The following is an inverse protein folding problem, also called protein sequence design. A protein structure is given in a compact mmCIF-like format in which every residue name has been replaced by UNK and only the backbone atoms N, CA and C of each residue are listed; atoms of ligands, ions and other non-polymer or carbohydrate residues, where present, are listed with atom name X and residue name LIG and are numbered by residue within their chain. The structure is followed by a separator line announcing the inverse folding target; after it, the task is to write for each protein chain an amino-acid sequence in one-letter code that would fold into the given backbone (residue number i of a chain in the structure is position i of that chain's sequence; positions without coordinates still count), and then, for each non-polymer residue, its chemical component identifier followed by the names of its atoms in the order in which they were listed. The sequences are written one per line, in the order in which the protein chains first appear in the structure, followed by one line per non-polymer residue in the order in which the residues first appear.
data_IF_562545055726
#
_entry.id   IF_562545055726
#
_cell.length_a   1.000
_cell.length_b   1.000
_cell.length_c   1.000
_cell.angle_alpha   90.00
_cell.angle_beta   90.00
_cell.angle_gamma   90.00
#
_symmetry.space_group_name_H-M   'P 1'
#
loop_
_entity.id
_entity.type
_entity.pdbx_description
1 polymer ?
#
# COMPACT_ATOMS: atom_id res chain seq x y z
N UNK A 1 -60.27 40.98 13.93
CA UNK A 1 -60.26 41.29 12.47
C UNK A 1 -58.51 40.96 12.28
N UNK A 2 -58.32 40.02 11.37
CA UNK A 2 -57.17 39.49 10.55
C UNK A 2 -56.44 38.49 10.71
N UNK A 3 -56.11 37.18 10.50
CA UNK A 3 -55.14 36.51 10.25
C UNK A 3 -53.85 36.84 9.63
N UNK A 4 -52.79 36.08 10.22
CA UNK A 4 -52.11 35.26 8.83
C UNK A 4 -50.87 34.55 9.88
N UNK A 5 -51.18 32.95 9.14
CA UNK A 5 -50.23 32.32 9.36
C UNK A 5 -48.80 32.45 8.99
N UNK A 6 -47.68 32.55 9.73
CA UNK A 6 -46.67 32.89 9.37
C UNK A 6 -45.99 31.62 8.97
N UNK A 7 -46.48 31.04 7.36
CA UNK A 7 -45.46 29.36 7.26
C UNK A 7 -44.04 30.10 6.84
N UNK A 8 -43.68 29.46 7.48
CA UNK A 8 -42.20 29.57 7.59
C UNK A 8 -41.79 28.45 6.03
N UNK A 9 -41.74 28.87 4.89
CA UNK A 9 -41.71 28.69 3.98
C UNK A 9 -40.10 27.41 4.27
N UNK A 10 -40.15 26.45 3.98
CA UNK A 10 -39.20 25.38 3.68
C UNK A 10 -39.18 25.17 2.49
N UNK A 11 -38.14 26.15 1.86
CA UNK A 11 -37.38 26.08 0.49
C UNK A 11 -37.29 24.72 0.56
N UNK A 12 -37.62 23.77 -0.04
CA UNK A 12 -36.98 22.47 -0.59
C UNK A 12 -35.73 22.57 -1.26
N UNK A 13 -34.70 22.29 -0.26
CA UNK A 13 -33.05 22.32 -0.80
C UNK A 13 -33.44 21.36 -1.60
N UNK A 14 -33.42 21.55 -3.09
CA UNK A 14 -33.23 20.69 -4.00
C UNK A 14 -32.24 19.92 -4.09
N UNK A 15 -32.12 18.46 -4.64
CA UNK A 15 -31.14 17.35 -4.46
C UNK A 15 -30.33 17.66 -5.82
N UNK A 16 -30.55 19.01 -6.42
CA UNK A 16 -29.84 19.74 -7.19
C UNK A 16 -28.10 20.23 -6.56
N UNK A 17 -28.50 21.04 -5.64
CA UNK A 17 -27.24 21.54 -5.09
C UNK A 17 -26.15 20.58 -4.53
N UNK A 18 -26.68 19.49 -4.62
CA UNK A 18 -25.56 18.60 -4.65
C UNK A 18 -25.05 17.26 -5.58
N UNK A 19 -25.71 17.72 -6.50
CA UNK A 19 -24.83 17.30 -7.84
C UNK A 19 -23.69 18.16 -8.39
N UNK A 20 -23.07 19.26 -8.17
CA UNK A 20 -21.79 19.55 -8.88
C UNK A 20 -20.75 19.21 -8.06
N UNK A 21 -20.09 18.54 -8.39
CA UNK A 21 -19.04 18.20 -7.69
C UNK A 21 -17.71 19.50 -8.56
N UNK A 22 -17.85 20.95 -7.66
CA UNK A 22 -17.01 21.53 -8.11
C UNK A 22 -15.79 21.28 -8.22
N UNK A 23 -14.98 21.93 -8.60
CA UNK A 23 -13.57 21.57 -9.06
C UNK A 23 -12.51 21.98 -7.90
N UNK A 24 -13.10 22.26 -6.48
CA UNK A 24 -12.27 22.09 -5.60
C UNK A 24 -12.52 20.90 -4.78
N UNK A 25 -14.08 20.30 -5.13
CA UNK A 25 -13.91 18.73 -4.58
C UNK A 25 -13.74 17.59 -5.40
N UNK A 26 -13.15 17.94 -7.13
CA UNK A 26 -11.97 16.86 -7.34
C UNK A 26 -10.86 16.89 -6.99
N UNK A 27 -10.75 18.05 -7.06
CA UNK A 27 -8.79 18.38 -6.83
C UNK A 27 -8.90 17.82 -4.84
N UNK A 28 -9.37 17.96 -4.26
CA UNK A 28 -9.58 17.43 -3.08
C UNK A 28 -9.61 16.00 -2.94
N UNK A 29 -10.75 15.61 -3.64
CA UNK A 29 -10.64 14.07 -3.76
C UNK A 29 -9.42 13.45 -4.49
N UNK A 30 -8.92 13.86 -6.01
CA UNK A 30 -7.37 13.86 -5.72
C UNK A 30 -6.21 13.49 -4.97
N UNK A 31 -5.86 14.95 -4.20
CA UNK A 31 -4.89 15.47 -2.83
C UNK A 31 -5.41 13.72 -1.79
N UNK A 32 -6.86 13.55 -1.34
CA UNK A 32 -7.14 12.44 -0.62
C UNK A 32 -6.31 11.56 -1.31
N UNK A 33 -6.91 10.81 -2.44
CA UNK A 33 -6.09 9.81 -2.63
C UNK A 33 -5.11 9.55 -3.32
N UNK A 34 -4.02 10.35 -3.52
CA UNK A 34 -2.68 10.91 -3.49
C UNK A 34 -2.20 10.59 -2.20
N UNK A 35 -2.60 11.15 -1.25
CA UNK A 35 -2.21 10.79 -0.03
C UNK A 35 -2.70 9.41 0.59
N UNK A 36 -3.40 9.42 0.59
CA UNK A 36 -3.85 7.86 0.84
C UNK A 36 -3.06 6.43 0.19
N UNK A 37 -2.60 6.78 -1.26
CA UNK A 37 -1.43 6.26 -1.70
C UNK A 37 -0.46 5.43 -1.04
N UNK A 38 0.53 7.48 -1.28
CA UNK A 38 1.75 7.90 -0.52
C UNK A 38 1.13 6.66 0.85
N UNK A 39 0.66 6.45 1.73
CA UNK A 39 0.65 6.16 3.47
C UNK A 39 0.14 4.54 2.77
N UNK A 40 0.18 3.79 1.89
CA UNK A 40 -0.32 2.66 1.73
C UNK A 40 1.43 1.84 1.41
N UNK A 41 1.75 2.84 -0.09
CA UNK A 41 3.24 2.02 -0.88
C UNK A 41 4.00 2.64 0.77
N UNK A 42 4.61 3.82 1.09
CA UNK A 42 5.55 3.44 2.12
C UNK A 42 5.91 2.20 3.29
N UNK A 43 4.91 1.71 3.83
CA UNK A 43 4.71 0.23 4.40
C UNK A 43 5.66 -0.74 3.50
N UNK A 44 4.58 -0.89 2.45
CA UNK A 44 4.96 -1.96 1.56
C UNK A 44 6.49 -2.22 0.70
N UNK A 45 6.82 -0.67 0.61
CA UNK A 45 8.78 -0.55 -0.31
C UNK A 45 9.20 -0.95 0.94
N UNK A 46 9.01 -0.38 2.20
CA UNK A 46 10.09 -0.97 3.59
C UNK A 46 9.99 -2.40 3.81
N UNK A 47 8.85 -3.17 3.75
CA UNK A 47 8.83 -4.61 3.97
C UNK A 47 9.76 -4.97 2.68
N UNK A 48 9.41 -4.69 1.62
CA UNK A 48 10.39 -5.13 0.13
C UNK A 48 12.15 -4.91 0.71
N UNK A 49 12.15 -3.89 0.68
CA UNK A 49 13.46 -3.06 1.29
C UNK A 49 14.09 -4.39 2.52
N UNK A 50 13.48 -4.27 3.69
CA UNK A 50 13.39 -5.45 4.49
C UNK A 50 14.11 -6.73 4.14
N UNK A 51 13.23 -7.38 3.08
CA UNK A 51 13.06 -8.09 2.84
C UNK A 51 14.29 -8.63 1.40
N UNK A 52 14.84 -7.82 0.89
CA UNK A 52 16.41 -7.66 -0.29
C UNK A 52 17.45 -7.73 0.68
N UNK A 53 17.40 -6.61 1.79
CA UNK A 53 18.46 -6.56 2.69
C UNK A 53 18.66 -8.29 3.27
N UNK A 54 17.68 -8.89 3.87
CA UNK A 54 17.80 -10.20 4.11
C UNK A 54 18.22 -11.64 3.09
N UNK A 55 18.42 -11.20 1.69
CA UNK A 55 19.21 -11.64 1.16
C UNK A 55 20.66 -11.77 0.83
N UNK A 56 21.12 -10.88 1.12
CA UNK A 56 22.39 -10.61 0.96
C UNK A 56 22.80 -11.65 1.99
N UNK A 57 22.80 -11.46 3.31
CA UNK A 57 23.40 -12.40 4.39
C UNK A 57 22.81 -14.12 4.03
N UNK A 58 21.91 -13.98 3.57
CA UNK A 58 21.52 -15.62 3.64
C UNK A 58 22.35 -16.28 1.94
N UNK A 59 23.06 -14.90 1.13
CA UNK A 59 23.48 -15.49 0.27
C UNK A 59 25.15 -15.87 0.70
N UNK A 60 25.53 -15.22 1.33
CA UNK A 60 26.69 -15.34 2.35
C UNK A 60 27.12 -16.12 2.68
N UNK A 61 25.77 -16.84 3.73
CA UNK A 61 26.33 -17.99 4.44
C UNK A 61 26.02 -19.40 3.87
N UNK A 62 25.33 -19.41 2.64
CA UNK A 62 25.15 -20.68 1.49
C UNK A 62 26.92 -20.56 0.66
N UNK A 63 26.99 -19.50 0.63
CA UNK A 63 28.79 -19.43 -0.25
C UNK A 63 29.91 -19.63 0.46
N UNK A 64 29.53 -18.99 2.01
CA UNK A 64 30.90 -19.70 3.16
C UNK A 64 30.55 -21.41 3.49
N UNK A 65 29.37 -21.77 2.94
CA UNK A 65 29.28 -23.45 3.64
C UNK A 65 29.65 -24.00 2.63
N UNK A 66 29.22 -23.54 0.87
CA UNK A 66 30.38 -24.36 -0.07
C UNK A 66 31.78 -24.34 -0.01
N UNK A 67 32.40 -23.30 0.34
CA UNK A 67 33.66 -22.90 0.71
C UNK A 67 34.46 -23.55 2.00
N UNK A 68 33.23 -24.31 3.22
CA UNK A 68 33.96 -25.01 3.63
C UNK A 68 33.74 -26.16 3.45
N UNK A 69 33.52 -26.82 1.97
CA UNK A 69 32.54 -27.74 1.88
C UNK A 69 31.93 -28.91 2.64
N UNK A 70 31.11 -28.05 3.48
CA UNK A 70 30.29 -28.60 4.70
C UNK A 70 28.63 -29.05 3.72
N UNK A 71 28.09 -30.12 3.48
CA UNK A 71 26.98 -30.00 3.04
C UNK A 71 25.88 -29.86 3.54
N UNK A 72 25.93 -30.23 4.58
CA UNK A 72 24.82 -30.41 5.71
C UNK A 72 24.70 -28.86 5.53
N UNK A 73 25.68 -28.46 6.49
CA UNK A 73 25.42 -26.82 6.69
C UNK A 73 24.90 -26.27 5.08
N UNK A 74 25.11 -26.48 3.74
CA UNK A 74 25.17 -26.01 2.62
C UNK A 74 23.66 -26.28 2.55
N UNK A 75 23.44 -27.38 2.70
CA UNK A 75 21.92 -27.51 2.51
C UNK A 75 20.89 -26.92 3.15
N UNK A 76 21.07 -26.47 4.55
CA UNK A 76 20.28 -25.86 5.40
C UNK A 76 20.91 -24.07 4.84
N UNK A 77 21.23 -23.76 4.25
CA UNK A 77 21.74 -22.19 4.06
C UNK A 77 20.88 -22.28 2.43
N UNK A 78 20.89 -23.55 2.11
CA UNK A 78 20.16 -23.02 0.70
C UNK A 78 18.87 -23.12 0.90
N UNK A 79 18.18 -24.06 1.73
CA UNK A 79 16.91 -23.75 2.15
C UNK A 79 16.01 -22.63 3.08
N UNK A 80 17.44 -22.36 3.88
CA UNK A 80 17.36 -20.79 4.22
C UNK A 80 16.94 -19.32 3.38
N UNK A 81 17.97 -19.67 2.35
CA UNK A 81 18.28 -18.98 1.23
C UNK A 81 16.47 -18.96 0.34
N UNK A 82 15.95 -19.90 -0.12
CA UNK A 82 14.98 -19.97 -0.75
C UNK A 82 13.85 -19.52 0.24
N UNK A 83 13.32 -19.64 1.32
CA UNK A 83 12.60 -18.84 2.07
C UNK A 83 12.51 -17.65 1.66
N UNK A 84 14.06 -16.72 2.13
CA UNK A 84 14.47 -15.73 1.81
C UNK A 84 13.97 -15.14 0.83
N UNK A 85 14.17 -15.90 -0.43
CA UNK A 85 14.01 -15.33 -1.88
C UNK A 85 12.41 -15.36 -1.79
N UNK A 86 11.93 -16.29 -1.66
CA UNK A 86 9.95 -16.60 -1.43
C UNK A 86 9.43 -15.22 -0.59
N UNK A 87 9.61 -15.10 0.73
CA UNK A 87 9.25 -13.63 1.45
C UNK A 87 9.87 -12.38 0.34
N UNK A 88 11.14 -12.46 -0.37
CA UNK A 88 11.01 -10.74 -1.28
C UNK A 88 9.70 -10.71 -2.32
N UNK A 89 9.81 -12.58 -2.61
CA UNK A 89 8.75 -12.18 -3.88
C UNK A 89 7.20 -12.13 -3.58
N UNK A 90 6.52 -12.67 -2.42
CA UNK A 90 6.06 -11.95 -1.75
C UNK A 90 5.86 -10.61 -1.47
N UNK A 91 6.80 -9.85 -1.06
CA UNK A 91 7.07 -8.31 -0.57
C UNK A 91 6.90 -7.89 -1.50
N UNK A 92 7.72 -7.74 -2.62
CA UNK A 92 7.49 -7.35 -4.38
C UNK A 92 6.11 -7.53 -4.74
N UNK A 93 4.91 -8.63 -4.50
CA UNK A 93 3.86 -8.73 -5.70
C UNK A 93 3.10 -8.00 -4.57
N UNK A 94 3.15 -7.53 -3.43
CA UNK A 94 2.38 -6.77 -2.49
C UNK A 94 2.63 -5.62 -2.81
N UNK A 95 4.22 -4.90 -2.87
CA UNK A 95 4.33 -3.45 -3.43
C UNK A 95 3.83 -3.61 -4.70
N UNK A 96 3.61 -3.92 -5.69
CA UNK A 96 3.34 -4.03 -7.17
C UNK A 96 1.66 -3.77 -6.89
N UNK A 97 0.93 -4.74 -5.93
CA UNK A 97 -0.74 -4.70 -6.34
C UNK A 97 -1.01 -3.21 -5.53
N UNK A 98 -0.02 -2.37 -4.36
CA UNK A 98 -0.20 -1.40 -4.11
C UNK A 98 -0.15 -0.15 -4.98
N UNK A 99 0.91 -0.03 -5.71
CA UNK A 99 1.22 0.54 -6.81
C UNK A 99 0.49 0.59 -7.93
N UNK A 100 -0.37 -0.45 -8.53
CA UNK A 100 -1.28 -0.83 -9.10
C UNK A 100 -2.23 -0.08 -8.85
N UNK A 101 -3.06 -0.44 -7.52
CA UNK A 101 -4.09 0.73 -7.00
C UNK A 101 -4.28 1.98 -6.44
N UNK A 102 -2.63 2.60 -6.62
CA UNK A 102 -2.42 3.91 -5.93
C UNK A 102 -2.50 4.84 -6.97
N UNK A 103 -2.43 4.19 -8.46
CA UNK A 103 -2.78 5.08 -9.31
C UNK A 103 -3.97 4.69 -10.11
#
# INVERSE_FOLDING_TARGET
MFQKASERSRAPKSAAWHRSPSALSADTAKNIREMVSARSIAPAAEEYAAAVAALSPAYAAYAAALEANDSARAQSALDELKASSTREQAASQKLEQVCQRGY
#
